data_IF_287788781396
#
_entry.id   IF_287788781396
#
_cell.length_a   1.000
_cell.length_b   1.000
_cell.length_c   1.000
_cell.angle_alpha   90.00
_cell.angle_beta   90.00
_cell.angle_gamma   90.00
#
_symmetry.space_group_name_H-M   'P 1'
#
loop_
_entity.id
_entity.type
_entity.pdbx_description
1 polymer ?
#
# COMPACT_ATOMS: atom_id res chain seq x y z
N UNK A 1 7.58 3.47 -23.65
CA UNK A 1 7.64 2.58 -22.57
C UNK A 1 6.84 1.79 -22.06
N UNK A 2 6.36 0.85 -23.21
CA UNK A 2 5.47 -0.36 -22.81
C UNK A 2 5.89 -1.47 -22.72
N UNK A 3 7.20 -1.67 -22.67
CA UNK A 3 7.96 -3.04 -22.27
C UNK A 3 7.17 -3.65 -20.63
N UNK A 4 7.23 -2.61 -20.02
CA UNK A 4 7.40 -3.27 -18.33
C UNK A 4 5.88 -2.61 -17.37
N UNK A 5 4.52 -2.34 -18.33
CA UNK A 5 3.22 -1.90 -18.41
C UNK A 5 2.73 -3.57 -17.00
N UNK A 6 3.26 -4.91 -17.30
CA UNK A 6 2.39 -5.67 -16.49
C UNK A 6 3.03 -5.67 -15.24
N UNK A 7 4.22 -5.18 -15.12
CA UNK A 7 5.68 -5.15 -13.93
C UNK A 7 5.42 -4.20 -13.01
N UNK A 8 4.93 -2.92 -13.40
CA UNK A 8 4.36 -2.33 -13.19
C UNK A 8 3.09 -2.28 -12.61
N UNK A 9 1.80 -2.25 -12.91
CA UNK A 9 0.86 -3.08 -12.48
C UNK A 9 0.88 -3.60 -11.04
N UNK A 10 1.54 -4.62 -11.38
CA UNK A 10 1.54 -5.85 -10.28
C UNK A 10 2.67 -4.89 -8.69
N UNK A 11 3.52 -4.39 -9.33
CA UNK A 11 4.10 -3.32 -8.55
C UNK A 11 3.27 -2.04 -7.70
N UNK A 12 2.44 -2.06 -8.20
CA UNK A 12 0.89 -0.94 -7.73
C UNK A 12 0.29 -1.69 -6.97
N UNK A 13 -0.25 -2.76 -7.22
CA UNK A 13 -1.29 -3.31 -6.61
C UNK A 13 -0.78 -4.04 -5.81
N UNK A 14 0.55 -4.49 -5.53
CA UNK A 14 1.53 -4.99 -4.34
C UNK A 14 1.81 -3.27 -3.13
N UNK A 15 2.19 -3.11 -3.90
CA UNK A 15 2.19 -1.35 -3.09
C UNK A 15 0.57 -1.39 -2.08
N UNK A 16 -0.41 -1.21 -3.04
CA UNK A 16 -1.92 -0.75 -2.43
C UNK A 16 -2.22 -1.71 -1.20
N UNK A 17 -1.73 -3.30 -2.05
CA UNK A 17 -1.84 -4.23 -0.91
C UNK A 17 -0.92 -4.38 0.62
N UNK A 18 0.13 -3.56 0.51
CA UNK A 18 0.97 -3.20 1.21
C UNK A 18 0.21 -2.17 2.34
N UNK A 19 0.12 -0.98 1.57
CA UNK A 19 -0.73 0.23 2.08
C UNK A 19 -1.85 -0.18 3.36
N UNK A 20 -2.77 -1.01 2.37
CA UNK A 20 -4.09 -1.62 3.51
C UNK A 20 -3.73 -1.98 4.75
N UNK A 21 -2.70 -3.42 4.33
CA UNK A 21 -2.38 -4.08 5.84
C UNK A 21 -1.79 -3.56 6.97
N UNK A 22 -0.95 -1.77 6.61
CA UNK A 22 -0.50 -1.25 7.50
C UNK A 22 -1.05 0.08 8.01
N UNK A 23 -1.88 0.22 7.37
CA UNK A 23 -3.63 1.09 7.73
C UNK A 23 -4.49 0.31 8.76
N UNK A 24 -4.96 -1.36 8.32
CA UNK A 24 -5.44 -2.16 9.28
C UNK A 24 -4.28 -2.53 10.47
N UNK A 25 -3.11 -2.76 10.37
CA UNK A 25 -2.52 -2.98 11.48
C UNK A 25 -2.04 -1.85 12.46
N UNK A 26 -2.00 -0.41 11.73
CA UNK A 26 -2.09 1.17 12.46
C UNK A 26 -3.46 1.14 13.33
N UNK A 27 -4.79 0.99 12.84
CA UNK A 27 -5.98 0.97 13.33
C UNK A 27 -6.03 0.19 14.40
N UNK A 28 -5.66 -1.12 14.26
CA UNK A 28 -6.15 -2.07 15.67
C UNK A 28 -5.09 -2.26 16.57
N UNK A 29 -3.79 -1.14 16.46
CA UNK A 29 -3.04 -1.03 17.59
C UNK A 29 -3.20 0.05 18.54
N UNK A 30 -3.89 1.08 17.80
CA UNK A 30 -4.10 2.85 17.96
C UNK A 30 -5.62 3.05 18.40
N UNK A 31 -6.48 2.71 17.74
CA UNK A 31 -7.83 2.25 17.79
C UNK A 31 -8.09 3.98 16.35
N UNK A 32 -7.13 4.33 15.89
CA UNK A 32 -7.66 5.56 14.92
C UNK A 32 -6.68 5.15 13.51
N UNK A 33 -7.34 5.96 12.85
CA UNK A 33 -6.97 6.01 11.42
C UNK A 33 -6.19 6.57 11.13
N UNK A 34 -4.54 6.34 10.84
CA UNK A 34 -3.34 7.21 10.33
C UNK A 34 -4.20 8.36 9.15
N UNK A 35 -3.20 9.53 8.87
CA UNK A 35 -3.68 10.50 8.45
C UNK A 35 -2.97 10.18 6.83
N UNK A 36 -1.69 9.08 7.27
CA UNK A 36 -0.88 8.92 5.85
C UNK A 36 0.01 7.91 5.84
N UNK A 37 0.04 7.21 5.43
CA UNK A 37 1.43 6.13 4.78
C UNK A 37 1.89 6.05 3.42
N UNK A 38 3.24 6.24 3.79
CA UNK A 38 4.20 6.19 2.84
C UNK A 38 4.77 5.08 2.65
N UNK A 39 4.25 3.90 1.43
CA UNK A 39 5.12 2.67 1.64
C UNK A 39 6.39 2.66 0.53
N UNK A 40 6.22 3.86 0.01
CA UNK A 40 8.20 4.46 -0.65
C UNK A 40 7.91 5.74 -1.24
#
# INVERSE_FOLDING_TARGET
MRRFKASRERKVEYIAQMEKRMRDDYRRRTGKEAESFCVL
#
